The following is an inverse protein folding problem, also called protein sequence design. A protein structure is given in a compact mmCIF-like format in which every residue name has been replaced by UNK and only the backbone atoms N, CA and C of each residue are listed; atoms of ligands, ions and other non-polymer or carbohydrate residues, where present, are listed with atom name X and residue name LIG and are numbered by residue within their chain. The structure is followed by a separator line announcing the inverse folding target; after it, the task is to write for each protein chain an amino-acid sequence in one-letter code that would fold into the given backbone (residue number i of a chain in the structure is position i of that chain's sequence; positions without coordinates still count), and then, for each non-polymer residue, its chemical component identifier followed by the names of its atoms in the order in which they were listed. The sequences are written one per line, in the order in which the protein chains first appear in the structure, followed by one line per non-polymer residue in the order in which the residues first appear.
data_IF_895523229811
#
_entry.id   IF_895523229811
#
_cell.length_a   1.000
_cell.length_b   1.000
_cell.length_c   1.000
_cell.angle_alpha   90.00
_cell.angle_beta   90.00
_cell.angle_gamma   90.00
#
_symmetry.space_group_name_H-M   'P 1'
#
loop_
_entity.id
_entity.type
_entity.pdbx_description
1 polymer ?
#
# COMPACT_ATOMS: atom_id res chain seq x y z
N UNK A 1 -27.99 -13.23 -1.03
CA UNK A 1 -26.49 -13.59 -1.08
C UNK A 1 -26.29 -13.01 0.09
N UNK A 2 -25.81 -13.76 0.94
CA UNK A 2 -25.59 -12.87 2.40
C UNK A 2 -23.88 -12.96 2.46
N UNK A 3 -23.11 -11.78 2.43
CA UNK A 3 -22.25 -11.35 3.03
C UNK A 3 -21.45 -12.16 3.47
N UNK A 4 -20.45 -12.79 3.73
CA UNK A 4 -19.53 -13.96 4.62
C UNK A 4 -18.68 -13.00 5.36
N UNK A 5 -19.58 -11.91 6.38
CA UNK A 5 -18.79 -11.64 7.62
C UNK A 5 -17.35 -11.45 8.14
N UNK A 6 -17.31 -13.28 8.43
CA UNK A 6 -16.17 -14.16 9.13
C UNK A 6 -14.91 -13.66 8.33
N UNK A 7 -15.03 -13.45 6.46
CA UNK A 7 -14.19 -13.65 5.65
C UNK A 7 -13.57 -12.09 5.31
N UNK A 8 -14.14 -11.24 5.59
CA UNK A 8 -14.20 -10.04 5.08
C UNK A 8 -12.89 -9.48 7.00
N UNK A 9 -13.38 -9.32 8.03
CA UNK A 9 -12.59 -9.42 9.45
C UNK A 9 -11.49 -10.01 9.31
N UNK A 10 -11.66 -11.48 9.03
CA UNK A 10 -10.12 -11.84 8.80
C UNK A 10 -9.20 -11.54 7.95
N UNK A 11 -9.81 -10.82 6.29
CA UNK A 11 -9.27 -10.40 5.35
C UNK A 11 -8.68 -8.80 6.35
N UNK A 12 -9.35 -8.00 6.73
CA UNK A 12 -9.02 -7.11 7.30
C UNK A 12 -7.89 -7.01 8.69
N UNK A 13 -8.25 -8.14 9.26
CA UNK A 13 -7.03 -8.62 10.38
C UNK A 13 -5.69 -8.71 9.63
N UNK A 14 -5.52 -9.64 8.46
CA UNK A 14 -4.77 -10.71 7.87
C UNK A 14 -3.84 -9.17 6.69
N UNK A 15 -4.71 -8.59 6.12
CA UNK A 15 -3.85 -7.59 5.22
C UNK A 15 -3.10 -6.86 6.21
N UNK A 16 -1.60 -6.86 5.38
CA UNK A 16 -0.78 -6.08 6.62
C UNK A 16 0.24 -5.39 5.16
N UNK A 17 1.35 -4.39 5.89
CA UNK A 17 2.50 -4.16 5.33
C UNK A 17 3.13 -4.88 4.82
N UNK A 18 3.77 -5.74 3.67
CA UNK A 18 4.20 -6.30 2.98
C UNK A 18 5.65 -5.55 2.52
N UNK A 19 6.99 -6.24 2.61
CA UNK A 19 8.18 -5.38 2.08
C UNK A 19 9.19 -5.93 1.51
N UNK A 20 8.78 -7.30 1.25
CA UNK A 20 9.50 -8.10 0.93
C UNK A 20 8.70 -9.58 0.04
N UNK A 21 9.26 -9.58 -1.51
CA UNK A 21 8.29 -9.81 -1.80
C UNK A 21 9.03 -11.03 -2.93
N UNK A 22 8.48 -12.47 -3.34
CA UNK A 22 8.59 -12.89 -4.13
C UNK A 22 8.75 -12.46 -5.73
N UNK A 23 9.87 -12.92 -6.48
CA UNK A 23 10.39 -12.43 -8.02
C UNK A 23 8.83 -13.58 -8.85
N UNK A 24 7.87 -13.44 -8.46
CA UNK A 24 7.04 -14.17 -9.27
C UNK A 24 6.06 -12.79 -10.02
N UNK A 25 5.65 -12.66 -11.16
CA UNK A 25 4.91 -12.53 -11.95
C UNK A 25 3.21 -12.23 -11.32
N UNK A 26 2.61 -10.65 -11.26
CA UNK A 26 1.26 -11.12 -10.56
C UNK A 26 0.21 -10.88 -12.24
N UNK A 27 -0.60 -11.88 -12.13
CA UNK A 27 -1.40 -12.31 -13.18
C UNK A 27 -2.43 -11.08 -13.99
N UNK A 28 -2.68 -10.47 -15.52
CA UNK A 28 -3.13 -9.53 -15.39
C UNK A 28 -4.38 -8.91 -15.37
N UNK A 29 -5.17 -10.27 -14.99
CA UNK A 29 -6.47 -10.35 -13.82
C UNK A 29 -7.09 -9.76 -12.68
N UNK A 30 -5.41 -10.23 -11.37
CA UNK A 30 -5.60 -9.66 -10.51
C UNK A 30 -4.84 -7.98 -10.55
N UNK A 31 -3.78 -7.35 -11.19
CA UNK A 31 -4.09 -6.34 -11.26
C UNK A 31 -5.13 -5.62 -12.25
N UNK A 32 -6.28 -6.01 -12.86
CA UNK A 32 -7.42 -5.56 -13.49
C UNK A 32 -8.06 -5.27 -11.66
N UNK A 33 -8.38 -6.72 -11.33
CA UNK A 33 -9.39 -6.49 -10.11
C UNK A 33 -8.35 -5.57 -8.94
N UNK A 34 -7.54 -5.47 -8.80
CA UNK A 34 -6.99 -3.91 -7.80
C UNK A 34 -7.58 -2.79 -8.68
N UNK A 35 -7.33 -2.57 -9.34
CA UNK A 35 -7.94 -1.34 -10.32
C UNK A 35 -8.99 -1.26 -10.44
N UNK A 36 -9.63 -2.44 -10.57
CA UNK A 36 -11.67 -2.39 -10.32
C UNK A 36 -11.44 -1.71 -8.94
N UNK A 37 -11.10 -2.14 -7.79
CA UNK A 37 -11.61 -2.23 -6.17
C UNK A 37 -10.95 -0.51 -5.96
N UNK A 38 -10.08 -0.18 -6.39
CA UNK A 38 -10.36 1.23 -6.59
C UNK A 38 -11.02 2.59 -7.02
N UNK A 39 -11.55 1.89 -8.65
CA UNK A 39 -12.54 2.40 -8.94
C UNK A 39 -13.70 2.33 -8.29
N UNK A 40 -14.17 1.45 -7.27
CA UNK A 40 -15.49 1.54 -6.65
C UNK A 40 -15.01 2.27 -5.30
N UNK A 41 -13.86 2.43 -4.97
CA UNK A 41 -14.13 3.33 -3.85
C UNK A 41 -14.87 4.85 -4.01
N UNK A 42 -15.23 5.33 -2.83
CA UNK A 42 -16.01 6.34 -2.72
C UNK A 42 -15.23 7.60 -2.56
N UNK A 43 -15.73 9.13 -3.20
CA UNK A 43 -15.03 10.15 -3.50
C UNK A 43 -15.96 11.26 -3.13
N UNK A 44 -15.68 12.38 -2.37
CA UNK A 44 -16.50 13.16 -2.30
C UNK A 44 -17.01 13.99 -3.41
N UNK A 45 -18.60 14.13 -2.73
CA UNK A 45 -19.03 14.28 -4.03
C UNK A 45 -19.25 13.64 -5.11
N UNK A 46 -18.75 12.53 -5.05
CA UNK A 46 -18.93 11.57 -6.45
C UNK A 46 -17.26 11.94 -7.58
N UNK A 47 -16.69 13.23 -7.21
CA UNK A 47 -16.10 13.66 -8.44
C UNK A 47 -14.42 13.16 -8.71
N UNK A 48 -14.22 12.23 -8.16
CA UNK A 48 -13.22 10.88 -9.03
C UNK A 48 -11.59 11.33 -9.45
N UNK A 49 -10.94 12.31 -8.45
CA UNK A 49 -10.18 13.06 -8.95
C UNK A 49 -8.68 12.07 -8.94
N UNK A 50 -8.81 11.08 -8.96
CA UNK A 50 -7.91 9.71 -9.01
C UNK A 50 -7.44 9.17 -10.04
N UNK A 51 -6.00 9.24 -10.98
CA UNK A 51 -5.83 8.18 -11.99
C UNK A 51 -4.80 7.42 -11.72
N UNK A 52 -4.83 6.39 -11.86
CA UNK A 52 -3.75 5.02 -11.65
C UNK A 52 -2.58 5.15 -12.96
N UNK A 53 -1.21 4.95 -12.64
CA UNK A 53 -0.13 4.34 -13.78
C UNK A 53 0.42 3.22 -12.45
N UNK A 54 0.30 2.40 -13.99
CA UNK A 54 0.72 0.79 -13.61
C UNK A 54 1.68 0.57 -14.09
N UNK A 55 3.01 0.37 -13.28
CA UNK A 55 4.65 -0.12 -13.91
C UNK A 55 4.33 -1.49 -13.56
N UNK A 56 4.46 -2.76 -14.25
CA UNK A 56 4.69 -3.06 -14.52
C UNK A 56 5.94 -4.03 -15.23
N UNK A 57 6.37 -3.30 -15.73
CA UNK A 57 8.09 -3.42 -16.57
C UNK A 57 8.65 -3.59 -15.11
N UNK A 58 9.97 -4.43 -15.73
CA UNK A 58 11.06 -4.50 -14.65
C UNK A 58 11.96 -3.50 -14.41
N UNK A 59 12.66 -3.19 -15.23
CA UNK A 59 13.77 -2.13 -15.60
C UNK A 59 12.78 -0.79 -15.05
N UNK A 60 11.54 -0.27 -15.41
CA UNK A 60 10.51 0.89 -14.96
C UNK A 60 10.79 0.75 -13.40
N UNK A 61 10.12 -0.64 -13.08
CA UNK A 61 10.04 -0.78 -12.04
C UNK A 61 11.40 -0.75 -10.77
N UNK A 62 12.32 -1.12 -11.59
CA UNK A 62 13.40 -0.94 -10.56
C UNK A 62 14.25 0.90 -10.62
N UNK A 63 13.97 1.59 -11.86
CA UNK A 63 13.94 2.91 -11.61
C UNK A 63 12.94 3.52 -10.55
N UNK A 64 11.56 3.03 -10.96
CA UNK A 64 10.70 3.40 -9.38
C UNK A 64 11.33 3.27 -7.78
N UNK A 65 11.77 2.10 -7.82
CA UNK A 65 12.38 1.73 -6.49
C UNK A 65 13.66 2.41 -5.99
N UNK A 66 14.35 3.55 -6.84
CA UNK A 66 15.20 3.60 -6.38
C UNK A 66 14.96 5.01 -5.78
N UNK A 67 13.66 5.79 -6.03
CA UNK A 67 13.14 6.45 -5.46
C UNK A 67 12.31 6.38 -4.26
N UNK A 68 12.04 5.75 -3.82
CA UNK A 68 11.71 5.27 -2.81
C UNK A 68 12.30 4.54 -1.53
N UNK A 69 12.11 4.59 -0.36
CA UNK A 69 12.42 4.64 1.18
C UNK A 69 11.44 4.02 1.70
N UNK A 70 12.03 2.75 2.22
CA UNK A 70 11.19 1.75 2.48
C UNK A 70 11.66 1.78 4.29
N UNK A 71 10.59 1.26 4.89
CA UNK A 71 10.62 0.68 6.51
C UNK A 71 11.30 1.47 7.19
N UNK A 72 10.59 2.91 7.05
CA UNK A 72 11.04 3.98 7.99
C UNK A 72 11.31 3.92 9.46
N UNK A 73 10.65 2.98 9.99
CA UNK A 73 11.23 2.31 11.71
C UNK A 73 12.08 1.66 11.98
N UNK A 74 12.41 1.31 11.02
CA UNK A 74 13.98 0.19 10.89
C UNK A 74 14.95 1.02 10.23
N UNK A 75 16.27 -0.11 10.80
CA UNK A 75 17.84 1.06 10.40
C UNK A 75 17.69 0.25 8.94
N UNK A 76 18.37 1.51 7.37
CA UNK A 76 18.31 0.94 6.42
C UNK A 76 18.58 -0.52 5.96
N UNK A 77 19.45 -1.06 6.66
CA UNK A 77 19.91 -2.48 6.38
C UNK A 77 19.37 -3.82 6.74
N UNK A 78 18.24 -3.64 7.41
CA UNK A 78 17.18 -4.26 7.73
C UNK A 78 15.72 -3.74 6.80
N UNK A 79 15.42 -2.30 6.84
CA UNK A 79 14.28 -2.14 6.22
C UNK A 79 14.28 -2.15 4.54
N UNK A 80 15.48 -2.11 4.15
CA UNK A 80 15.67 -2.30 2.50
C UNK A 80 15.49 -3.59 2.19
N UNK A 81 14.26 -3.74 0.77
CA UNK A 81 14.37 -4.86 0.33
C UNK A 81 15.35 -4.83 -0.68
N UNK A 82 16.14 -5.90 -0.84
CA UNK A 82 17.16 -6.95 -1.59
C UNK A 82 16.74 -7.10 -2.85
N UNK A 83 18.30 -7.07 -3.85
CA UNK A 83 17.10 -6.95 -5.48
C UNK A 83 16.54 -8.45 -5.44
N UNK A 84 16.30 -9.74 -4.98
CA UNK A 84 15.49 -10.77 -4.87
C UNK A 84 14.56 -10.37 -4.37
N UNK A 85 14.29 -9.16 -3.26
CA UNK A 85 13.14 -9.29 -2.69
C UNK A 85 12.01 -7.96 -2.95
N UNK A 86 12.55 -7.25 -4.08
CA UNK A 86 11.64 -6.07 -4.78
C UNK A 86 10.51 -6.31 -5.02
N UNK A 87 9.41 -5.30 -5.05
CA UNK A 87 8.18 -5.42 -5.68
C UNK A 87 7.95 -5.74 -7.21
N UNK A 88 7.12 -6.33 -7.43
CA UNK A 88 7.65 -7.06 -9.27
C UNK A 88 6.40 -5.73 -9.81
N UNK A 89 5.52 -5.22 -9.23
CA UNK A 89 4.47 -4.53 -9.46
C UNK A 89 4.38 -2.94 -8.85
N UNK A 90 4.35 -1.58 -9.12
CA UNK A 90 4.04 -0.04 -9.00
C UNK A 90 2.71 -0.13 -9.80
N UNK A 91 1.93 0.73 -8.89
CA UNK A 91 0.76 1.76 -8.94
C UNK A 91 1.14 2.83 -8.79
N UNK A 92 1.43 4.05 -8.97
CA UNK A 92 0.96 5.48 -8.44
C UNK A 92 -0.08 5.69 -8.69
N UNK A 93 -0.52 6.94 -7.71
CA UNK A 93 -1.45 7.34 -7.33
C UNK A 93 -1.63 8.48 -7.53
N UNK A 94 -2.36 9.35 -8.68
CA UNK A 94 -2.49 10.73 -9.09
C UNK A 94 -3.53 11.48 -9.02
N UNK A 95 -3.45 12.68 -8.60
CA UNK A 95 -4.47 13.21 -7.65
C UNK A 95 -4.82 14.51 -9.14
N UNK A 96 -5.76 15.11 -10.00
CA UNK A 96 -6.34 15.87 -10.46
C UNK A 96 -6.23 17.30 -10.00
N UNK A 97 -5.77 18.00 -10.03
CA UNK A 97 -5.96 19.34 -8.99
C UNK A 97 -7.02 20.01 -9.56
N UNK A 98 -7.13 19.82 -10.84
CA UNK A 98 -8.69 20.56 -11.58
C UNK A 98 -9.76 19.72 -10.79
N UNK A 99 -9.97 19.11 -10.73
CA UNK A 99 -11.29 18.16 -10.12
C UNK A 99 -11.35 18.33 -8.40
N UNK A 100 -10.52 18.23 -7.76
CA UNK A 100 -10.38 18.30 -6.30
C UNK A 100 -8.98 18.89 -5.61
N UNK A 101 -9.13 19.86 -4.92
CA UNK A 101 -7.32 20.14 -4.33
C UNK A 101 -7.47 19.46 -3.08
N UNK A 102 -8.07 18.77 -2.63
CA UNK A 102 -7.97 17.90 -1.65
C UNK A 102 -8.25 16.42 -1.78
N UNK A 103 -7.78 15.32 -1.96
CA UNK A 103 -7.69 14.40 -2.51
C UNK A 103 -7.44 13.42 -1.46
N UNK A 104 -6.95 13.53 -0.09
CA UNK A 104 -6.18 12.61 0.97
C UNK A 104 -6.66 11.48 1.14
N UNK A 105 -7.90 11.86 1.05
CA UNK A 105 -9.21 10.78 1.69
C UNK A 105 -9.85 10.16 0.74
N UNK A 106 -9.87 10.58 -0.53
CA UNK A 106 -10.07 9.70 -2.11
C UNK A 106 -9.11 8.80 -2.08
N UNK A 107 -8.09 9.19 -1.95
CA UNK A 107 -7.13 8.53 -2.30
C UNK A 107 -6.81 7.36 -1.36
N UNK A 108 -6.83 7.38 0.21
CA UNK A 108 -7.10 6.60 1.52
C UNK A 108 -7.85 5.68 1.07
N UNK A 109 -9.12 5.79 1.05
CA UNK A 109 -10.28 4.88 0.49
C UNK A 109 -9.72 4.05 -0.95
N UNK A 110 -9.55 4.57 -1.59
CA UNK A 110 -9.08 3.89 -2.78
C UNK A 110 -7.35 2.98 -2.64
N UNK A 111 -6.49 3.55 -2.09
CA UNK A 111 -5.40 2.25 -1.84
C UNK A 111 -6.17 1.50 -0.39
N UNK A 112 -6.98 1.64 0.15
CA UNK A 112 -7.24 0.74 0.93
C UNK A 112 -8.19 -0.73 0.18
N UNK A 113 -9.50 -0.26 -0.60
CA UNK A 113 -9.76 -1.21 -1.55
C UNK A 113 -8.97 -1.49 -2.21
N UNK A 114 -7.95 -1.14 -3.05
CA UNK A 114 -6.39 -1.57 -3.83
C UNK A 114 -5.52 -2.82 -3.15
N UNK A 115 -5.22 -2.31 -1.39
CA UNK A 115 -4.84 -3.50 -0.84
C UNK A 115 -5.96 -4.42 -0.52
N UNK A 116 -6.98 -4.01 -0.13
CA UNK A 116 -7.25 -5.32 0.33
C UNK A 116 -8.16 -6.73 -0.88
N UNK A 117 -8.37 -6.06 -2.25
CA UNK A 117 -8.29 -6.86 -3.13
C UNK A 117 -7.30 -7.64 -3.39
N UNK A 118 -5.56 -6.97 -3.51
CA UNK A 118 -4.88 -7.85 -3.85
C UNK A 118 -4.88 -8.85 -2.83
N UNK A 119 -4.67 -7.97 -1.40
CA UNK A 119 -4.47 -9.37 -0.28
C UNK A 119 -5.33 -10.66 -0.53
N UNK A 120 -7.09 -10.71 -0.76
CA UNK A 120 -7.64 -11.62 -1.06
C UNK A 120 -7.10 -12.59 -2.29
N UNK A 121 -6.31 -12.33 -2.97
CA UNK A 121 -5.64 -12.64 -4.40
C UNK A 121 -4.22 -13.60 -3.55
N UNK A 122 -4.23 -13.31 -2.19
CA UNK A 122 -3.09 -13.67 -1.72
C UNK A 122 -1.78 -12.68 -2.27
N UNK A 123 -1.47 -11.47 -2.80
CA UNK A 123 -0.66 -10.45 -3.35
C UNK A 123 -0.85 -9.37 -1.98
N UNK A 124 0.41 -9.43 -1.65
CA UNK A 124 0.82 -8.23 -0.27
C UNK A 124 1.26 -6.67 -1.19
N UNK A 125 0.95 -6.08 -0.01
CA UNK A 125 1.37 -4.51 -0.45
C UNK A 125 1.82 -3.81 0.47
N UNK A 126 2.39 -2.84 -0.55
CA UNK A 126 3.46 -1.40 0.61
C UNK A 126 2.76 -0.23 0.25
N UNK A 127 2.32 0.44 0.73
CA UNK A 127 2.09 1.95 0.51
C UNK A 127 3.19 2.78 0.70
N UNK A 128 3.71 3.67 -0.10
CA UNK A 128 5.05 3.97 0.06
C UNK A 128 5.03 5.42 -0.36
N UNK A 129 4.83 6.74 0.82
CA UNK A 129 4.29 8.18 0.60
C UNK A 129 5.75 8.57 1.09
N UNK A 130 6.70 8.16 1.45
CA UNK A 130 8.59 8.59 1.34
C UNK A 130 8.86 8.02 -0.26
N UNK A 131 8.99 8.94 -1.02
CA UNK A 131 9.17 8.76 -2.28
C UNK A 131 10.16 10.71 -2.71
N UNK A 132 10.84 10.36 -3.95
CA UNK A 132 11.25 11.44 -4.74
C UNK A 132 10.06 11.59 -5.15
N UNK A 133 9.07 12.25 -4.58
CA UNK A 133 7.76 12.95 -5.66
C UNK A 133 8.27 13.61 -7.24
N UNK A 134 9.13 15.04 -6.86
CA UNK A 134 9.30 15.87 -8.11
C UNK A 134 10.20 14.60 -9.45
N UNK A 135 10.84 14.08 -9.00
CA UNK A 135 11.50 13.07 -9.79
C UNK A 135 10.43 12.04 -10.12
N UNK A 136 9.85 11.59 -9.77
CA UNK A 136 8.80 10.68 -10.31
C UNK A 136 7.79 11.06 -10.91
N UNK A 137 7.24 12.34 -10.73
CA UNK A 137 6.00 12.89 -11.19
C UNK A 137 7.03 13.12 -13.06
N UNK A 138 8.22 13.89 -12.87
CA UNK A 138 8.43 14.20 -13.86
C UNK A 138 8.59 12.30 -14.98
N UNK A 139 9.27 11.49 -14.42
CA UNK A 139 9.12 10.01 -15.26
C UNK A 139 7.79 9.76 -15.43
N UNK A 140 7.43 9.71 -14.41
CA UNK A 140 5.51 9.54 -15.12
C UNK A 140 5.13 10.35 -16.07
N UNK A 141 5.72 11.80 -16.65
CA UNK A 141 4.74 12.57 -17.50
C UNK A 141 4.31 13.32 -17.04
N UNK A 142 3.36 13.75 -15.71
CA UNK A 142 2.53 14.19 -14.67
C UNK A 142 2.44 15.95 -15.65
N UNK A 143 1.63 16.40 -15.77
CA UNK A 143 1.31 18.00 -16.33
C UNK A 143 1.07 18.73 -14.53
N UNK A 144 1.12 19.70 -14.79
CA UNK A 144 1.37 20.75 -13.93
C UNK A 144 0.03 20.84 -13.06
N UNK A 145 -1.30 20.21 -13.31
CA UNK A 145 -2.45 19.73 -12.78
C UNK A 145 -2.87 18.20 -12.44
N UNK A 146 -1.88 18.07 -12.04
CA UNK A 146 -1.32 16.52 -11.75
C UNK A 146 -0.52 16.27 -10.64
N UNK A 147 -1.11 15.72 -9.26
CA UNK A 147 0.08 15.51 -8.44
C UNK A 147 0.18 13.93 -7.97
N UNK A 148 1.42 13.64 -7.79
CA UNK A 148 1.86 12.62 -7.42
C UNK A 148 1.23 12.50 -5.92
N UNK A 149 0.57 11.43 -5.33
CA UNK A 149 -0.09 11.59 -4.46
C UNK A 149 1.06 10.16 -3.43
N UNK A 150 0.75 9.30 -3.70
CA UNK A 150 2.03 7.85 -3.31
C UNK A 150 2.22 7.25 -4.16
N UNK A 151 2.88 6.06 -4.16
CA UNK A 151 3.38 4.71 -5.18
C UNK A 151 2.84 3.95 -4.48
N UNK A 152 1.82 2.56 -4.87
CA UNK A 152 1.83 1.34 -3.99
C UNK A 152 2.67 0.29 -4.19
N UNK A 153 2.95 -0.56 -4.00
CA UNK A 153 4.08 -1.69 -4.26
C UNK A 153 3.44 -2.87 -4.39
N UNK A 154 3.16 -3.75 -5.09
CA UNK A 154 2.75 -5.14 -4.63
C UNK A 154 3.53 -6.42 -4.94
N UNK A 155 3.65 -7.52 -4.70
CA UNK A 155 4.04 -9.10 -4.62
C UNK A 155 3.81 -9.80 -4.08
N UNK A 156 4.06 -11.16 -4.44
CA UNK A 156 3.83 -12.03 -3.36
C UNK A 156 4.64 -11.67 -2.06
N UNK A 157 4.26 -12.50 -1.26
CA UNK A 157 4.80 -12.07 0.10
C UNK A 157 5.70 -13.19 0.55
N UNK A 158 7.41 -12.58 0.72
CA UNK A 158 8.12 -13.47 1.25
C UNK A 158 8.57 -13.53 2.48
N UNK A 159 7.78 -13.23 3.46
CA UNK A 159 7.68 -12.96 4.66
C UNK A 159 6.22 -12.85 5.64
N UNK A 160 6.48 -13.19 6.66
CA UNK A 160 5.46 -13.18 7.74
C UNK A 160 5.09 -11.55 8.39
N UNK A 161 3.73 -11.25 7.90
CA UNK A 161 3.53 -10.02 8.88
C UNK A 161 2.34 -9.90 9.60
N UNK A 162 2.34 -9.85 11.08
CA UNK A 162 1.27 -9.82 11.79
C UNK A 162 1.04 -9.08 12.92
N UNK A 163 -0.15 -8.72 13.48
CA UNK A 163 -0.47 -8.11 14.75
C UNK A 163 -0.45 -8.67 16.02
N UNK A 164 -0.17 -7.41 17.13
CA UNK A 164 0.06 -7.74 18.40
C UNK A 164 -0.55 -6.97 19.04
N UNK A 165 -0.94 -6.65 20.24
CA UNK A 165 -1.71 -6.09 21.04
C UNK A 165 -0.38 -5.34 22.14
N UNK A 166 -0.43 -4.28 21.84
CA UNK A 166 0.40 -3.41 23.24
C UNK A 166 -0.28 -2.75 24.77
N UNK A 167 0.23 -3.32 25.66
CA UNK A 167 0.44 -2.81 27.08
C UNK A 167 -0.14 -1.28 26.91
N UNK A 168 1.52 -1.11 26.53
CA UNK A 168 1.67 0.81 26.62
C UNK A 168 1.06 1.13 24.83
N UNK A 169 0.03 2.18 25.15
CA UNK A 169 -0.47 2.83 23.59
C UNK A 169 0.93 3.80 22.95
N UNK A 170 1.62 3.62 23.67
CA UNK A 170 3.08 4.50 23.20
C UNK A 170 4.10 3.25 22.22
N UNK A 171 4.03 2.25 22.74
CA UNK A 171 4.82 1.00 22.04
C UNK A 171 4.68 0.45 20.93
N UNK A 172 4.22 1.52 19.73
CA UNK A 172 3.25 1.41 18.36
C UNK A 172 4.24 0.94 17.56
N UNK A 173 5.33 1.05 17.68
CA UNK A 173 6.65 0.88 16.73
C UNK A 173 7.06 -0.79 15.90
N UNK A 174 6.79 -0.50 15.04
CA UNK A 174 6.94 -2.05 13.74
C UNK A 174 8.55 -2.36 14.60
N UNK A 175 8.52 -3.64 14.72
CA UNK A 175 10.07 -4.39 14.53
C UNK A 175 9.96 -6.08 13.56
N UNK A 176 11.17 -6.18 13.49
CA UNK A 176 11.69 -7.22 12.73
C UNK A 176 11.64 -8.43 14.15
N UNK A 177 11.12 -9.64 14.11
CA UNK A 177 11.46 -10.71 15.05
C UNK A 177 12.89 -11.51 14.16
N UNK A 178 13.44 -12.55 15.21
CA UNK A 178 14.35 -13.24 14.89
C UNK A 178 14.39 -14.17 13.47
N UNK A 179 13.20 -14.61 13.00
CA UNK A 179 12.47 -14.84 11.47
C UNK A 179 12.96 -13.69 10.63
N UNK A 180 13.09 -12.32 10.77
CA UNK A 180 12.80 -11.45 9.69
C UNK A 180 11.26 -11.12 9.55
N UNK A 181 10.51 -11.72 10.39
CA UNK A 181 9.01 -11.17 10.06
C UNK A 181 8.06 -10.12 10.75
N UNK A 182 7.82 -9.61 10.29
CA UNK A 182 7.09 -8.04 11.06
C UNK A 182 5.94 -8.22 11.76
N UNK A 183 6.42 -8.05 13.20
CA UNK A 183 5.69 -8.10 14.36
C UNK A 183 4.99 -6.36 14.53
N UNK A 184 3.46 -6.13 14.25
CA UNK A 184 3.02 -4.73 13.90
C UNK A 184 1.96 -4.43 14.94
N UNK A 185 2.54 -3.83 16.36
CA UNK A 185 1.81 -3.32 17.97
C UNK A 185 0.26 -2.38 17.03
N UNK A 186 -0.31 -2.85 17.99
CA UNK A 186 -1.46 -2.09 17.73
C UNK A 186 -1.87 -1.77 19.47
N UNK A 187 -2.62 -0.62 19.72
CA UNK A 187 -3.29 -0.24 20.56
C UNK A 187 -4.85 -0.77 20.96
N UNK A 188 -5.06 -1.51 21.75
CA UNK A 188 -6.35 -2.02 22.02
C UNK A 188 -7.41 -0.87 21.81
N UNK A 189 -8.49 -1.57 21.55
CA UNK A 189 -9.34 -0.94 20.99
C UNK A 189 -10.27 0.11 22.48
N UNK A 190 -10.35 -0.15 23.69
CA UNK A 190 -10.31 0.49 24.78
C UNK A 190 -9.46 1.46 23.98
N UNK A 191 -8.22 1.75 23.90
CA UNK A 191 -7.09 2.62 23.89
C UNK A 191 -7.86 3.94 22.76
N UNK A 192 -8.80 3.01 21.97
CA UNK A 192 -8.99 3.95 20.79
C UNK A 192 -10.40 4.77 20.74
N UNK A 193 -11.30 3.99 21.59
CA UNK A 193 -12.61 4.59 21.42
C UNK A 193 -13.29 4.76 22.36
N UNK A 194 -14.05 6.28 22.60
CA UNK A 194 -14.73 6.66 23.60
C UNK A 194 -16.59 6.20 22.95
N UNK A 195 -17.41 6.23 24.56
CA UNK A 195 -18.47 6.20 23.95
C UNK A 195 -19.05 7.21 24.78
N UNK A 196 -20.11 8.02 24.52
CA UNK A 196 -20.80 9.22 24.96
C UNK A 196 -21.52 8.89 25.08
#
# INVERSE_FOLDING_TARGET
MGINMDNLMELLKTRRTYRRFEQKAIDQEIIDEILLAARYASSAANRQPLSYIVIKDADKGAEVFRYTKWAGALPPEQGQPKENERPVLFIAVVENMNINKNCDTDAGLAISNMTLAAWNRGVGSCMIGACDKPTLSKMFGLNENQVLHTVVAFGYPSHVSHIVDVENPEEVKYYLDENRDYVVPKRKLEDVVTYL
#
